data_IF_023859160982
#
_entry.id   IF_023859160982
#
_cell.length_a   1.000
_cell.length_b   1.000
_cell.length_c   1.000
_cell.angle_alpha   90.00
_cell.angle_beta   90.00
_cell.angle_gamma   90.00
#
_symmetry.space_group_name_H-M   'P 1'
#
loop_
_entity.id
_entity.type
_entity.pdbx_description
1 polymer ?
#
# COMPACT_ATOMS: atom_id res chain seq x y z
N UNK A 1 6.16 18.83 -7.30
CA UNK A 1 7.13 17.68 -8.10
C UNK A 1 6.67 17.88 -9.66
N UNK A 2 5.29 17.19 -9.96
CA UNK A 2 4.69 17.14 -11.41
C UNK A 2 4.83 18.70 -12.14
N UNK A 3 4.39 19.50 -11.44
CA UNK A 3 4.39 20.78 -11.63
C UNK A 3 5.88 21.69 -12.08
N UNK A 4 6.97 21.12 -11.24
CA UNK A 4 7.68 21.64 -11.55
C UNK A 4 9.34 20.91 -12.68
N UNK A 5 8.73 19.93 -12.99
CA UNK A 5 9.15 18.64 -14.11
C UNK A 5 7.75 18.35 -15.04
N UNK A 6 7.97 19.10 -15.70
CA UNK A 6 6.70 18.55 -16.83
C UNK A 6 6.72 17.42 -17.57
N UNK A 7 7.90 17.16 -17.87
CA UNK A 7 8.65 16.30 -18.59
C UNK A 7 8.65 14.88 -17.91
N UNK A 8 7.76 14.90 -16.84
CA UNK A 8 8.31 13.48 -16.16
C UNK A 8 6.30 12.71 -16.11
N UNK A 9 5.60 13.30 -16.80
CA UNK A 9 4.58 12.82 -17.17
C UNK A 9 3.90 13.07 -18.83
N UNK A 10 4.62 12.11 -19.24
CA UNK A 10 4.13 12.12 -20.73
C UNK A 10 2.74 11.52 -21.26
N UNK A 11 2.22 12.26 -22.31
CA UNK A 11 0.73 11.74 -23.32
C UNK A 11 0.67 10.30 -22.83
N UNK A 12 1.86 9.40 -23.02
CA UNK A 12 2.14 7.88 -22.92
C UNK A 12 1.62 7.62 -21.48
N UNK A 13 1.98 7.90 -20.58
CA UNK A 13 1.92 7.77 -19.05
C UNK A 13 0.06 7.87 -18.07
N UNK A 14 -0.33 8.95 -19.06
CA UNK A 14 -2.00 8.75 -18.97
C UNK A 14 -3.03 7.69 -18.96
N UNK A 15 -3.35 7.33 -18.35
CA UNK A 15 -4.78 6.20 -18.66
C UNK A 15 -5.28 6.37 -19.50
N UNK A 16 -5.40 5.76 -20.83
CA UNK A 16 -6.46 6.06 -22.16
C UNK A 16 -7.30 4.49 -22.08
N UNK A 17 -8.47 5.08 -22.13
CA UNK A 17 -9.70 3.48 -22.34
C UNK A 17 -8.99 2.73 -23.55
N UNK A 18 -9.07 1.69 -23.33
CA UNK A 18 -8.36 0.74 -24.19
C UNK A 18 -9.56 0.14 -24.73
N UNK A 19 -9.65 0.18 -26.28
CA UNK A 19 -11.43 -0.07 -27.19
C UNK A 19 -11.20 -1.62 -27.47
N UNK A 20 -10.69 -2.51 -26.59
CA UNK A 20 -10.44 -4.10 -26.57
C UNK A 20 -10.26 -4.52 -25.06
N UNK A 21 -10.72 -5.11 -24.83
CA UNK A 21 -10.15 -5.81 -23.44
C UNK A 21 -8.61 -6.36 -23.48
N UNK A 22 -7.86 -6.81 -22.92
CA UNK A 22 -6.19 -6.92 -22.93
C UNK A 22 -6.74 -8.44 -22.42
N UNK A 23 -6.57 -9.40 -23.76
CA UNK A 23 -6.27 -10.66 -23.27
C UNK A 23 -4.42 -11.49 -23.70
N UNK A 24 -4.69 -12.22 -22.47
CA UNK A 24 -3.25 -12.71 -22.41
C UNK A 24 -3.31 -14.30 -22.85
N UNK A 25 -2.91 -14.59 -23.85
CA UNK A 25 -2.51 -16.40 -23.97
C UNK A 25 -1.86 -16.82 -22.47
N UNK A 26 -2.68 -17.48 -22.34
CA UNK A 26 -2.07 -18.39 -21.20
C UNK A 26 -0.40 -19.35 -21.81
N UNK A 27 -0.29 -19.53 -22.17
CA UNK A 27 1.16 -19.79 -22.37
C UNK A 27 2.22 -19.35 -22.35
N UNK A 28 1.84 -17.63 -22.06
CA UNK A 28 3.09 -17.00 -22.10
C UNK A 28 3.18 -16.75 -20.61
N UNK A 29 2.40 -17.21 -19.57
CA UNK A 29 2.34 -17.65 -17.91
C UNK A 29 3.23 -19.14 -18.02
N UNK A 30 3.16 -19.68 -18.91
CA UNK A 30 4.10 -20.77 -19.26
C UNK A 30 5.50 -21.23 -19.15
N UNK A 31 6.42 -21.75 -18.48
CA UNK A 31 7.80 -21.81 -18.72
C UNK A 31 8.90 -21.91 -17.83
N UNK A 32 10.01 -20.96 -18.29
CA UNK A 32 11.16 -20.61 -17.19
C UNK A 32 10.27 -19.37 -16.20
N UNK A 33 9.64 -18.29 -16.72
CA UNK A 33 9.94 -17.89 -16.30
C UNK A 33 8.17 -17.34 -15.54
N UNK A 34 7.56 -18.34 -15.58
CA UNK A 34 6.58 -18.43 -14.89
C UNK A 34 6.28 -18.15 -13.20
N UNK A 35 7.85 -18.45 -12.47
CA UNK A 35 8.04 -17.90 -11.20
C UNK A 35 8.20 -16.76 -11.13
N UNK A 36 8.56 -15.67 -12.33
CA UNK A 36 9.04 -14.64 -12.08
C UNK A 36 7.82 -14.04 -12.29
N UNK A 37 6.69 -14.60 -12.89
CA UNK A 37 5.55 -13.99 -12.71
C UNK A 37 4.55 -13.83 -11.44
N UNK A 38 4.97 -14.99 -10.79
CA UNK A 38 4.12 -15.45 -9.69
C UNK A 38 4.43 -14.32 -8.02
N UNK A 39 5.18 -13.18 -8.17
CA UNK A 39 5.47 -12.33 -7.07
C UNK A 39 4.54 -11.38 -7.09
N UNK A 40 3.57 -11.29 -7.17
CA UNK A 40 2.86 -10.41 -7.04
C UNK A 40 0.99 -10.43 -6.05
N UNK A 41 1.01 -11.51 -6.06
CA UNK A 41 0.02 -11.99 -5.24
C UNK A 41 -0.25 -12.99 -3.96
N UNK A 42 0.81 -12.59 -3.35
CA UNK A 42 1.54 -12.74 -1.88
C UNK A 42 1.15 -11.31 -1.27
N UNK A 43 -0.26 -11.14 -1.02
CA UNK A 43 -0.90 -10.27 0.19
C UNK A 43 -0.37 -11.80 1.03
N UNK A 44 0.74 -11.98 1.58
CA UNK A 44 0.78 -11.56 3.07
C UNK A 44 0.86 -10.22 3.61
N UNK A 45 -0.53 -10.58 4.26
CA UNK A 45 -0.89 -9.65 5.29
C UNK A 45 0.24 -9.68 6.34
N UNK A 46 1.20 -8.95 5.88
CA UNK A 46 1.49 -8.10 6.75
C UNK A 46 1.37 -8.83 8.18
N UNK A 47 1.72 -9.40 9.04
CA UNK A 47 1.72 -9.69 10.42
C UNK A 47 1.30 -7.96 11.23
N UNK A 48 0.04 -7.78 11.27
CA UNK A 48 0.11 -5.97 11.21
C UNK A 48 -0.85 -6.33 12.65
N UNK A 49 -0.74 -5.30 13.23
CA UNK A 49 -1.09 -5.08 14.35
C UNK A 49 -2.38 -4.79 13.76
N UNK A 50 -3.39 -5.72 14.76
CA UNK A 50 -5.34 -6.05 14.33
C UNK A 50 -5.66 -5.06 14.79
N UNK A 51 -6.68 -4.05 14.15
CA UNK A 51 -7.59 -2.80 14.24
C UNK A 51 -7.66 -3.02 15.92
N UNK A 52 -8.06 -4.25 16.52
CA UNK A 52 -8.46 -3.89 17.93
C UNK A 52 -7.33 -4.17 19.30
N UNK A 53 -6.09 -4.48 18.29
CA UNK A 53 -4.84 -4.49 18.92
C UNK A 53 -4.25 -2.85 19.17
N UNK A 54 -4.26 -1.98 17.67
CA UNK A 54 -4.45 -0.47 17.46
C UNK A 54 -5.26 0.19 18.69
N UNK A 55 -6.46 -0.17 18.66
CA UNK A 55 -6.96 0.85 19.71
C UNK A 55 -7.40 0.14 21.47
N UNK A 56 -6.64 -0.72 21.88
CA UNK A 56 -6.07 -1.15 22.55
C UNK A 56 -4.97 -0.07 23.44
N UNK A 57 -3.82 0.00 22.09
CA UNK A 57 -2.86 0.65 22.58
C UNK A 57 -2.90 1.80 22.74
N UNK A 58 -3.71 2.58 21.30
CA UNK A 58 -4.00 3.65 21.59
C UNK A 58 -4.65 4.67 22.73
N UNK A 59 -5.39 3.55 23.73
CA UNK A 59 -6.24 4.13 24.64
C UNK A 59 -5.20 4.02 26.05
N UNK A 60 -4.37 3.14 26.22
CA UNK A 60 -3.58 3.18 27.01
C UNK A 60 -2.55 4.14 26.54
N UNK A 61 -1.67 4.40 25.75
CA UNK A 61 -0.93 5.69 25.69
C UNK A 61 -1.89 6.77 25.55
N UNK A 62 -3.06 7.13 25.69
CA UNK A 62 -3.26 8.38 25.59
C UNK A 62 -4.00 8.57 27.28
N UNK A 63 -3.97 7.32 28.17
CA UNK A 63 -4.18 7.37 29.47
C UNK A 63 -3.06 7.94 29.99
N UNK A 64 -1.59 6.74 30.02
CA UNK A 64 -0.78 7.67 30.39
C UNK A 64 -0.46 9.22 30.27
N UNK A 65 -0.33 9.64 29.12
CA UNK A 65 0.07 10.53 28.60
C UNK A 65 -1.13 11.97 29.67
N UNK A 66 -2.23 11.54 29.89
CA UNK A 66 -3.14 12.61 30.08
C UNK A 66 -2.27 12.38 31.92
N UNK A 67 -2.54 11.26 32.80
CA UNK A 67 -1.68 11.02 33.77
C UNK A 67 -0.34 11.78 34.30
N UNK A 68 0.28 11.92 32.58
CA UNK A 68 1.82 12.14 32.87
C UNK A 68 1.70 13.66 32.43
N UNK A 69 0.85 14.22 31.60
CA UNK A 69 0.17 15.71 31.62
C UNK A 69 -0.30 16.49 33.19
N UNK A 70 -1.07 15.82 34.01
CA UNK A 70 -1.58 16.03 35.31
C UNK A 70 -0.39 16.64 36.37
N UNK A 71 0.97 15.52 36.39
CA UNK A 71 1.48 15.79 37.22
C UNK A 71 2.54 17.09 36.22
N UNK A 72 2.74 17.38 35.26
CA UNK A 72 3.59 18.51 34.74
C UNK A 72 2.87 20.19 34.85
N UNK A 73 1.53 19.91 34.94
CA UNK A 73 0.47 20.57 34.74
C UNK A 73 -0.09 21.40 36.45
N UNK A 74 0.55 20.15 37.42
CA UNK A 74 0.04 20.72 38.65
C UNK A 74 0.72 21.20 39.54
#
# INVERSE_FOLDING_TARGET
ILSQHPDICTKSDVPVPRPSALTMDFRLLEGNHAADIAVASLKTPAAGMTKRQMIANLREVSKMLGEKKELVDG
#
